data_IF_066677436409
#
_entry.id   IF_066677436409
#
_cell.length_a   1.000
_cell.length_b   1.000
_cell.length_c   1.000
_cell.angle_alpha   90.00
_cell.angle_beta   90.00
_cell.angle_gamma   90.00
#
_symmetry.space_group_name_H-M   'P 1'
#
loop_
_entity.id
_entity.type
_entity.pdbx_description
1 polymer ?
#
# COMPACT_ATOMS: atom_id res chain seq x y z
N UNK A 1 -48.86 -29.58 40.86
CA UNK A 1 -47.87 -29.86 40.38
C UNK A 1 -46.80 -29.44 41.35
N UNK A 2 -45.66 -30.50 41.02
CA UNK A 2 -44.53 -30.30 41.97
C UNK A 2 -43.23 -29.53 41.35
N UNK A 3 -43.09 -28.23 42.03
CA UNK A 3 -41.53 -27.44 41.57
C UNK A 3 -40.25 -28.62 42.15
N UNK A 4 -39.40 -29.48 40.96
CA UNK A 4 -38.41 -29.56 41.65
C UNK A 4 -37.38 -29.27 41.45
N UNK A 5 -36.55 -28.52 42.81
CA UNK A 5 -35.68 -27.89 43.33
C UNK A 5 -34.29 -28.51 42.92
N UNK A 6 -33.88 -28.53 41.33
CA UNK A 6 -32.28 -29.02 41.21
C UNK A 6 -30.85 -28.42 42.29
N UNK A 7 -30.42 -29.21 43.18
CA UNK A 7 -29.33 -28.63 44.08
C UNK A 7 -28.22 -28.72 43.31
N UNK A 8 -27.53 -28.09 42.46
CA UNK A 8 -25.96 -28.45 41.94
C UNK A 8 -25.08 -27.72 42.95
N UNK A 9 -24.47 -29.08 43.98
CA UNK A 9 -23.23 -28.59 44.47
C UNK A 9 -21.96 -28.93 43.97
N UNK A 10 -21.28 -27.56 43.42
CA UNK A 10 -20.29 -28.26 42.66
C UNK A 10 -19.23 -27.63 43.43
N UNK A 11 -17.90 -28.36 43.55
CA UNK A 11 -16.63 -28.48 44.50
C UNK A 11 -16.18 -26.68 44.26
N UNK A 12 -16.16 -25.67 44.99
CA UNK A 12 -15.41 -24.98 44.94
C UNK A 12 -13.95 -25.20 45.00
N UNK A 13 -13.17 -25.53 43.66
CA UNK A 13 -11.91 -25.43 43.45
C UNK A 13 -10.86 -23.85 44.46
N UNK A 14 -11.07 -23.98 45.54
CA UNK A 14 -9.84 -22.81 46.56
C UNK A 14 -8.90 -22.66 45.80
N UNK A 15 -8.90 -21.08 44.79
CA UNK A 15 -6.95 -21.29 44.42
C UNK A 15 -6.95 -19.97 45.41
N UNK A 16 -5.77 -20.10 45.63
CA UNK A 16 -5.15 -19.66 46.93
C UNK A 16 -4.94 -18.36 46.04
N UNK A 17 -4.84 -17.45 46.93
CA UNK A 17 -4.88 -15.67 46.42
C UNK A 17 -3.34 -15.63 45.81
N UNK A 18 -3.28 -15.29 44.56
CA UNK A 18 -2.20 -15.13 44.38
C UNK A 18 -1.16 -14.03 44.26
N UNK A 19 0.21 -13.76 44.91
CA UNK A 19 0.70 -13.09 45.79
C UNK A 19 1.10 -12.31 44.36
N UNK A 20 0.63 -11.08 44.34
CA UNK A 20 1.07 -9.98 43.37
C UNK A 20 2.64 -9.28 43.44
N UNK A 21 3.02 -9.87 42.63
CA UNK A 21 4.51 -9.38 42.59
C UNK A 21 4.62 -7.98 41.94
N UNK A 22 5.29 -6.92 42.30
CA UNK A 22 5.38 -5.79 41.76
C UNK A 22 5.62 -5.74 40.18
N UNK A 23 5.09 -4.96 39.77
CA UNK A 23 4.98 -4.39 38.27
C UNK A 23 6.17 -5.08 37.24
N UNK A 24 5.42 -6.19 36.43
CA UNK A 24 6.10 -6.42 35.64
C UNK A 24 5.43 -5.55 34.24
N UNK A 25 6.34 -4.41 34.04
CA UNK A 25 5.62 -3.55 33.31
C UNK A 25 5.70 -4.20 31.75
N UNK A 26 4.91 -3.89 30.76
CA UNK A 26 4.56 -4.52 29.71
C UNK A 26 6.27 -4.06 28.42
N UNK A 27 7.07 -5.30 28.59
CA UNK A 27 8.87 -5.41 27.48
C UNK A 27 8.16 -4.73 26.54
N UNK A 28 8.07 -3.20 26.36
CA UNK A 28 8.32 -2.67 25.07
C UNK A 28 8.89 -3.82 24.15
N UNK A 29 8.09 -4.39 23.70
CA UNK A 29 8.79 -5.41 22.19
C UNK A 29 9.28 -4.08 21.36
N UNK A 30 10.30 -3.57 21.62
CA UNK A 30 11.27 -3.18 20.25
C UNK A 30 11.52 -4.29 19.51
N UNK A 31 10.22 -4.74 18.66
CA UNK A 31 10.67 -5.35 17.82
C UNK A 31 11.10 -4.27 16.68
N UNK A 32 12.18 -4.46 16.30
CA UNK A 32 12.81 -3.21 14.87
C UNK A 32 11.80 -3.33 13.86
N UNK A 33 11.48 -2.31 14.24
CA UNK A 33 10.19 -1.76 12.74
C UNK A 33 11.18 -2.07 11.48
N UNK A 34 10.70 -3.19 11.20
CA UNK A 34 11.40 -2.68 9.53
C UNK A 34 10.73 -2.01 8.24
N UNK A 35 11.35 -0.48 8.32
CA UNK A 35 11.23 0.71 7.47
C UNK A 35 11.70 0.12 6.19
N UNK A 36 11.78 -1.18 5.63
CA UNK A 36 12.15 -1.47 4.33
C UNK A 36 11.27 -1.63 3.06
N UNK A 37 9.83 -1.35 3.61
CA UNK A 37 8.72 -1.85 2.69
C UNK A 37 8.71 -3.34 2.73
N UNK A 38 9.34 -4.00 3.01
CA UNK A 38 9.37 -5.65 2.75
C UNK A 38 9.04 -6.58 3.09
N UNK A 39 7.84 -6.20 3.08
CA UNK A 39 7.25 -7.54 3.78
C UNK A 39 6.66 -9.06 2.93
N UNK A 40 7.09 -10.29 3.78
CA UNK A 40 6.71 -11.00 2.58
C UNK A 40 5.64 -11.48 1.53
N UNK A 41 4.67 -11.08 2.47
CA UNK A 41 3.11 -10.86 1.68
C UNK A 41 3.05 -10.08 0.32
N UNK A 42 4.19 -9.00 0.54
CA UNK A 42 3.71 -7.78 0.07
C UNK A 42 4.89 -8.45 -1.64
N UNK A 43 5.96 -9.27 -1.02
CA UNK A 43 7.27 -9.38 -2.33
C UNK A 43 6.48 -10.60 -2.96
N UNK A 44 5.54 -11.26 -2.32
CA UNK A 44 4.69 -12.37 -3.27
C UNK A 44 3.76 -11.75 -4.38
N UNK A 45 3.13 -10.78 -3.72
CA UNK A 45 1.69 -10.35 -4.87
C UNK A 45 2.57 -9.37 -5.86
N UNK A 46 3.71 -8.66 -5.35
CA UNK A 46 4.87 -7.91 -6.56
C UNK A 46 5.28 -8.83 -7.36
N UNK A 47 5.68 -10.16 -7.12
CA UNK A 47 6.10 -10.97 -7.90
C UNK A 47 5.33 -11.47 -9.18
N UNK A 48 4.34 -12.05 -8.56
CA UNK A 48 3.03 -12.22 -9.74
C UNK A 48 2.24 -11.48 -10.21
N UNK A 49 2.22 -10.20 -9.84
CA UNK A 49 2.09 -8.87 -10.78
C UNK A 49 2.85 -8.58 -11.46
N UNK A 50 4.10 -8.57 -11.57
CA UNK A 50 5.54 -8.48 -12.37
C UNK A 50 5.73 -9.63 -13.28
N UNK A 51 4.97 -10.84 -12.90
CA UNK A 51 5.00 -12.35 -13.52
C UNK A 51 3.96 -12.00 -14.50
N UNK A 52 2.39 -11.51 -14.13
CA UNK A 52 1.35 -11.39 -15.33
C UNK A 52 2.03 -10.10 -16.32
N UNK A 53 2.78 -9.22 -15.80
CA UNK A 53 3.33 -8.03 -16.51
C UNK A 53 3.47 -8.60 -17.43
N UNK A 54 5.10 -9.44 -17.43
CA UNK A 54 5.79 -10.25 -18.13
C UNK A 54 4.80 -11.06 -19.24
N UNK A 55 3.74 -11.65 -18.81
CA UNK A 55 3.78 -12.55 -19.89
C UNK A 55 2.80 -11.82 -20.86
N UNK A 56 2.33 -10.45 -20.31
CA UNK A 56 1.61 -9.50 -21.31
C UNK A 56 2.71 -9.18 -22.27
N UNK A 57 3.99 -8.58 -21.88
CA UNK A 57 5.10 -7.96 -22.70
C UNK A 57 5.37 -9.41 -24.06
N UNK A 58 5.46 -10.35 -23.15
CA UNK A 58 5.80 -11.59 -24.20
C UNK A 58 4.76 -11.63 -25.36
N UNK A 59 3.57 -11.23 -25.03
CA UNK A 59 2.44 -12.09 -25.85
C UNK A 59 1.95 -10.76 -26.95
N UNK A 60 2.75 -9.63 -26.16
CA UNK A 60 2.79 -8.18 -27.18
C UNK A 60 4.44 -8.20 -28.02
N UNK A 61 5.26 -8.85 -27.72
CA UNK A 61 6.23 -9.50 -28.83
C UNK A 61 5.63 -10.67 -29.41
N UNK A 62 4.89 -11.41 -29.36
CA UNK A 62 4.66 -12.30 -30.01
C UNK A 62 3.71 -11.66 -31.18
N UNK A 63 3.08 -10.39 -31.01
CA UNK A 63 2.28 -10.24 -31.67
C UNK A 63 2.44 -9.37 -32.64
N UNK A 64 3.75 -8.66 -32.24
CA UNK A 64 4.52 -7.92 -33.14
C UNK A 64 4.88 -8.37 -34.69
N UNK A 65 5.18 -9.69 -33.95
CA UNK A 65 6.41 -10.78 -35.06
C UNK A 65 5.30 -11.29 -36.05
N UNK A 66 3.60 -11.45 -35.66
CA UNK A 66 3.03 -11.80 -36.18
C UNK A 66 2.59 -10.79 -36.96
N UNK A 67 2.25 -9.51 -36.56
CA UNK A 67 1.93 -8.68 -37.49
C UNK A 67 2.57 -8.40 -38.40
N UNK A 68 4.08 -8.08 -38.50
CA UNK A 68 5.00 -7.93 -39.13
C UNK A 68 4.94 -8.93 -40.18
N UNK A 69 4.63 -10.19 -40.11
CA UNK A 69 5.29 -11.55 -40.77
C UNK A 69 3.91 -12.12 -41.74
N UNK A 70 2.48 -11.48 -40.84
CA UNK A 70 1.55 -11.63 -41.93
C UNK A 70 1.23 -10.06 -42.79
N UNK A 71 1.37 -9.22 -42.62
CA UNK A 71 0.82 -8.45 -43.29
C UNK A 71 1.30 -7.93 -44.73
N UNK A 72 0.33 -7.77 -46.03
CA UNK A 72 0.38 -7.49 -47.08
C UNK A 72 1.40 -6.55 -47.92
N UNK A 73 2.21 -5.36 -46.67
CA UNK A 73 3.06 -5.10 -46.96
C UNK A 73 4.06 -4.70 -45.53
N UNK A 74 5.35 -3.92 -45.68
CA UNK A 74 6.14 -3.68 -44.90
C UNK A 74 5.41 -2.62 -43.82
N UNK A 75 5.28 -1.66 -44.97
CA UNK A 75 4.90 -0.40 -44.25
C UNK A 75 3.15 -0.86 -43.52
N UNK A 76 2.26 -1.52 -43.72
CA UNK A 76 1.13 -2.13 -43.02
C UNK A 76 1.82 -2.50 -41.19
N UNK A 77 2.69 -3.84 -41.92
CA UNK A 77 3.24 -4.63 -40.69
C UNK A 77 4.09 -3.59 -39.75
N UNK A 78 4.59 -2.64 -40.31
CA UNK A 78 5.53 -1.86 -39.12
C UNK A 78 3.94 -0.64 -38.17
N UNK A 79 3.31 -0.49 -38.60
CA UNK A 79 2.22 0.61 -38.44
C UNK A 79 1.16 -0.05 -37.53
N UNK A 80 1.20 -1.69 -37.43
CA UNK A 80 0.15 -2.70 -36.61
C UNK A 80 1.36 -3.14 -35.78
N UNK A 81 2.68 -3.29 -35.91
CA UNK A 81 3.28 -3.40 -34.86
C UNK A 81 3.62 -2.20 -33.84
N UNK A 82 4.01 -0.95 -34.66
CA UNK A 82 3.81 -0.09 -33.72
C UNK A 82 2.62 0.20 -32.47
N UNK A 83 1.21 0.23 -33.14
CA UNK A 83 -0.14 0.40 -32.10
C UNK A 83 0.64 -0.88 -31.22
N UNK A 84 0.45 -2.25 -32.07
CA UNK A 84 0.80 -3.34 -30.41
C UNK A 84 1.56 -2.78 -29.55
N UNK A 85 2.68 -2.16 -29.90
CA UNK A 85 3.60 -2.19 -28.85
C UNK A 85 2.83 -0.94 -27.78
N UNK A 86 2.57 -0.07 -28.55
CA UNK A 86 1.78 1.11 -27.79
C UNK A 86 0.66 0.88 -26.76
N UNK A 87 -0.02 -0.09 -27.62
CA UNK A 87 -1.22 -0.64 -26.68
C UNK A 87 -0.86 -1.74 -25.38
N UNK A 88 0.33 -2.36 -26.00
CA UNK A 88 1.08 -3.37 -24.65
C UNK A 88 1.43 -2.51 -23.48
N UNK A 89 2.48 -1.37 -24.31
CA UNK A 89 2.77 -0.57 -23.10
C UNK A 89 1.98 0.22 -22.29
N UNK A 90 0.82 0.77 -22.72
CA UNK A 90 -0.09 1.58 -22.49
C UNK A 90 -0.94 0.55 -21.20
N UNK A 91 -1.17 -0.66 -21.85
CA UNK A 91 -2.15 -1.57 -20.83
C UNK A 91 -0.96 -2.41 -19.23
N UNK A 92 0.34 -2.37 -19.85
CA UNK A 92 1.34 -2.08 -18.42
C UNK A 92 1.16 -1.16 -17.69
N UNK A 93 1.68 0.33 -17.92
CA UNK A 93 1.27 1.06 -17.25
C UNK A 93 0.00 1.40 -16.23
N UNK A 94 -1.07 1.13 -16.95
CA UNK A 94 -2.47 1.35 -17.21
C UNK A 94 -2.96 0.34 -15.75
N UNK A 95 -2.03 -1.24 -15.45
CA UNK A 95 -2.39 -2.38 -14.73
C UNK A 95 -1.61 -1.70 -13.43
N UNK A 96 -0.50 -0.98 -13.40
CA UNK A 96 -0.02 -0.50 -12.52
C UNK A 96 -0.18 0.33 -12.03
N UNK A 97 -0.71 1.35 -12.31
CA UNK A 97 -1.02 3.13 -11.57
C UNK A 97 -2.66 2.67 -11.32
N UNK A 98 -3.34 1.66 -11.54
CA UNK A 98 -4.75 0.88 -10.99
C UNK A 98 -4.39 0.00 -10.25
N UNK A 99 -3.52 -0.29 -10.01
CA UNK A 99 -2.79 -1.51 -8.80
C UNK A 99 -2.55 -0.16 -7.32
N UNK A 100 -1.68 0.68 -7.97
CA UNK A 100 -1.53 1.70 -7.00
C UNK A 100 -2.80 2.61 -6.56
N UNK A 101 -3.57 3.07 -7.49
CA UNK A 101 -5.07 3.58 -6.47
C UNK A 101 -5.27 2.76 -5.80
N UNK A 102 -5.54 1.11 -5.83
CA UNK A 102 -5.90 0.78 -5.45
C UNK A 102 -5.85 -0.03 -3.82
N UNK A 103 -4.58 0.04 -3.65
CA UNK A 103 -3.67 -0.03 -2.61
C UNK A 103 -3.41 1.30 -1.72
N UNK A 104 -3.60 2.43 -2.23
CA UNK A 104 -3.60 3.62 -1.65
C UNK A 104 -4.96 3.72 -1.29
N UNK A 105 -5.76 3.40 -1.22
CA UNK A 105 -6.67 3.61 -1.35
C UNK A 105 -7.18 2.37 -0.09
N UNK A 106 -7.01 1.36 -0.29
CA UNK A 106 -7.38 0.28 1.18
C UNK A 106 -5.78 0.59 2.14
N UNK A 107 -4.83 1.24 2.12
CA UNK A 107 -3.87 1.62 3.35
C UNK A 107 -4.43 2.99 3.86
N UNK A 108 -5.25 3.96 2.83
CA UNK A 108 -5.44 5.27 3.50
C UNK A 108 -7.19 5.65 4.00
N UNK A 109 -7.94 4.39 3.35
CA UNK A 109 -9.33 4.88 3.53
C UNK A 109 -10.05 4.00 3.71
N UNK A 110 -9.22 2.24 4.13
CA UNK A 110 -10.19 0.89 4.32
C UNK A 110 -10.34 0.86 5.81
N UNK A 111 -11.16 -0.40 6.08
CA UNK A 111 -11.07 -0.30 7.60
C UNK A 111 -10.02 -1.05 8.39
N UNK A 112 -9.06 -1.78 7.69
CA UNK A 112 -7.66 -2.29 7.74
C UNK A 112 -6.93 -1.03 8.30
N UNK A 113 -6.58 0.20 7.81
CA UNK A 113 -6.14 1.32 7.79
C UNK A 113 -6.01 1.59 9.16
N UNK A 114 -7.23 0.83 10.12
CA UNK A 114 -7.20 1.35 11.61
C UNK A 114 -6.07 0.41 12.54
N UNK A 115 -6.09 -0.57 12.28
CA UNK A 115 -5.14 -1.93 13.44
C UNK A 115 -3.84 -2.10 13.62
N UNK A 116 -2.93 -1.36 12.40
CA UNK A 116 -1.71 -1.57 11.73
C UNK A 116 -1.20 -0.32 12.85
N UNK A 117 -0.53 -0.94 13.26
CA UNK A 117 1.18 0.51 13.99
C UNK A 117 1.08 1.86 12.99
N UNK A 118 1.38 2.72 13.12
CA UNK A 118 1.56 3.95 12.17
C UNK A 118 2.62 3.71 11.24
N UNK A 119 3.54 3.57 12.28
CA UNK A 119 5.19 3.41 11.81
C UNK A 119 5.19 1.79 10.36
N UNK A 120 3.72 1.05 10.08
CA UNK A 120 3.90 -0.10 9.64
C UNK A 120 3.10 -0.03 8.21
N UNK A 121 2.52 1.35 7.75
CA UNK A 121 1.76 1.92 6.67
C UNK A 121 2.57 2.38 5.85
N UNK A 122 3.69 3.23 6.45
CA UNK A 122 4.30 4.38 5.22
C UNK A 122 6.17 3.97 6.16
N UNK A 123 6.71 3.55 5.88
CA UNK A 123 7.86 3.18 6.45
C UNK A 123 8.57 4.86 6.09
N UNK A 124 8.08 5.72 4.97
CA UNK A 124 8.44 6.90 4.99
C UNK A 124 6.89 7.58 4.82
N UNK A 125 6.83 8.70 5.41
CA UNK A 125 5.87 9.27 5.16
C UNK A 125 5.40 9.80 3.92
N UNK A 126 6.09 9.85 3.10
CA UNK A 126 6.54 9.93 1.74
C UNK A 126 6.50 8.66 0.75
N UNK A 127 6.92 7.28 1.59
CA UNK A 127 6.51 6.52 0.69
C UNK A 127 5.09 5.76 -0.38
N UNK A 128 5.55 5.70 -1.05
CA UNK A 128 4.29 5.68 -2.84
C UNK A 128 4.69 5.01 -3.21
N UNK A 129 5.20 3.92 -2.82
CA UNK A 129 5.58 2.17 -3.69
C UNK A 129 4.36 1.48 -3.52
N UNK A 130 3.08 1.96 -3.76
CA UNK A 130 1.71 1.77 -3.85
C UNK A 130 1.48 0.60 -5.04
N UNK A 131 1.98 1.07 -6.28
CA UNK A 131 1.84 0.61 -7.24
C UNK A 131 3.04 -0.93 -7.62
N UNK A 132 2.15 -2.36 -8.17
CA UNK A 132 2.48 -3.42 -8.14
C UNK A 132 3.64 -3.99 -9.04
N UNK A 133 3.87 -2.97 -9.72
CA UNK A 133 4.45 -3.62 -11.00
C UNK A 133 6.00 -2.43 -10.46
N UNK A 134 5.67 -1.10 -10.39
CA UNK A 134 6.33 -0.28 -9.94
C UNK A 134 7.35 0.09 -11.08
N UNK A 135 6.70 0.51 -12.40
CA UNK A 135 7.41 1.23 -13.56
C UNK A 135 6.70 2.18 -12.64
N UNK A 136 5.40 2.73 -12.58
CA UNK A 136 4.73 4.12 -12.17
C UNK A 136 4.78 5.13 -11.06
N UNK A 137 5.65 4.23 -10.07
CA UNK A 137 6.26 5.13 -8.51
C UNK A 137 6.72 5.95 -8.90
N UNK A 138 8.19 5.82 -9.31
CA UNK A 138 9.06 7.05 -9.07
C UNK A 138 8.75 8.27 -10.06
N UNK A 139 7.93 8.30 -11.16
CA UNK A 139 7.07 9.02 -11.89
C UNK A 139 6.11 10.00 -11.06
N UNK A 140 5.46 9.27 -10.66
CA UNK A 140 4.10 9.52 -9.49
C UNK A 140 4.97 10.23 -8.48
N UNK A 141 6.08 10.04 -7.71
CA UNK A 141 6.51 10.39 -6.60
C UNK A 141 7.35 11.78 -7.09
N UNK A 142 7.94 11.59 -8.47
CA UNK A 142 8.65 13.27 -8.83
C UNK A 142 7.14 14.16 -8.90
N UNK A 143 6.23 13.95 -9.50
CA UNK A 143 5.29 14.64 -9.57
C UNK A 143 4.33 15.28 -8.20
N UNK A 144 4.68 14.40 -7.19
CA UNK A 144 4.19 14.35 -6.18
C UNK A 144 2.77 14.26 -6.43
N UNK A 145 2.04 13.10 -7.25
CA UNK A 145 0.87 12.48 -7.53
C UNK A 145 0.16 12.04 -6.12
N UNK A 146 0.49 11.71 -5.39
CA UNK A 146 -0.47 10.66 -3.87
C UNK A 146 -0.70 11.72 -3.18
N UNK A 147 -0.10 12.80 -2.95
CA UNK A 147 -0.95 13.90 -1.56
C UNK A 147 -1.95 15.08 -2.73
N UNK A 148 -1.15 15.24 -3.83
CA UNK A 148 -2.57 16.03 -4.59
C UNK A 148 -3.71 15.16 -5.27
N UNK A 149 -3.76 13.66 -5.00
CA UNK A 149 -4.64 12.79 -5.17
C UNK A 149 -5.30 12.84 -3.58
N UNK A 150 -4.66 12.97 -2.66
CA UNK A 150 -5.43 13.04 -1.39
C UNK A 150 -6.00 13.73 -0.87
N UNK A 151 -5.53 15.27 -1.56
CA UNK A 151 -6.03 17.05 -0.90
C UNK A 151 -7.11 17.05 -2.35
N UNK A 152 -7.48 15.99 -3.21
CA UNK A 152 -8.47 15.87 -4.21
C UNK A 152 -9.11 14.91 -3.65
N UNK A 153 -9.14 13.85 -3.08
CA UNK A 153 -9.98 13.37 -2.24
C UNK A 153 -10.93 13.80 -0.87
N UNK A 154 -9.81 14.77 -0.26
CA UNK A 154 -10.29 15.42 0.19
C UNK A 154 -11.38 16.57 0.23
N UNK A 155 -11.12 17.00 -0.76
CA UNK A 155 -11.65 18.44 -0.95
C UNK A 155 -13.08 17.97 -1.39
N UNK A 156 -13.12 16.95 -2.81
CA UNK A 156 -14.74 16.12 -3.14
C UNK A 156 -15.71 15.62 -1.90
N UNK A 157 -14.99 14.63 -1.32
CA UNK A 157 -15.96 13.98 -0.62
C UNK A 157 -15.59 14.11 0.79
N UNK A 158 -14.83 15.00 1.63
CA UNK A 158 -14.38 15.14 3.09
C UNK A 158 -13.95 14.34 3.84
N UNK A 159 -13.36 13.14 2.81
CA UNK A 159 -12.42 11.90 3.53
C UNK A 159 -10.66 12.34 3.76
N UNK A 160 -10.96 12.41 4.82
CA UNK A 160 -9.23 12.50 5.32
C UNK A 160 -8.28 10.93 5.54
N UNK A 161 -7.67 11.18 4.44
CA UNK A 161 -6.28 9.98 4.51
C UNK A 161 -5.91 9.84 5.58
N UNK A 162 -5.55 8.24 6.15
CA UNK A 162 -4.84 7.96 7.32
C UNK A 162 -3.34 8.71 7.38
N UNK A 163 -2.58 8.43 5.87
CA UNK A 163 -1.32 9.23 6.27
C UNK A 163 -1.54 10.80 7.09
N UNK A 164 -2.30 11.18 6.88
CA UNK A 164 -2.67 12.67 7.44
C UNK A 164 -2.48 12.82 8.84
N UNK A 165 -2.38 11.62 9.35
CA UNK A 165 -1.79 11.50 11.48
C UNK A 165 -0.86 12.22 11.50
N UNK A 166 0.16 12.15 10.56
CA UNK A 166 1.46 12.83 10.88
C UNK A 166 1.07 14.37 10.20
N UNK A 167 0.73 15.17 11.05
CA UNK A 167 0.58 16.88 10.93
C UNK A 167 1.88 17.57 9.85
N UNK A 168 3.27 17.38 10.18
CA UNK A 168 3.99 17.73 8.82
C UNK A 168 3.48 17.72 7.51
N UNK A 169 3.26 16.09 7.04
CA UNK A 169 2.67 15.48 5.89
C UNK A 169 1.42 16.00 5.68
N UNK A 170 0.11 16.15 6.33
CA UNK A 170 -0.66 16.50 6.30
C UNK A 170 -0.89 17.90 5.74
N UNK A 171 -0.02 18.76 6.08
CA UNK A 171 0.42 20.43 5.81
C UNK A 171 1.14 19.98 4.47
N UNK A 172 2.32 19.59 4.34
CA UNK A 172 3.05 19.38 2.99
C UNK A 172 1.28 19.07 2.40
N UNK A 173 0.95 17.92 1.77
CA UNK A 173 -0.43 17.39 1.36
C UNK A 173 -1.60 18.58 1.15
N UNK A 174 -2.02 19.29 2.13
CA UNK A 174 -2.35 20.64 2.30
C UNK A 174 -2.18 21.83 1.10
N UNK A 175 -0.53 21.63 0.81
CA UNK A 175 0.55 22.66 0.42
C UNK A 175 0.63 23.89 1.15
N UNK A 176 0.88 23.46 2.59
CA UNK A 176 1.01 24.41 3.54
C UNK A 176 2.47 24.81 4.07
N UNK A 177 3.14 23.90 4.08
CA UNK A 177 4.80 23.70 3.97
C UNK A 177 5.50 23.06 2.56
N UNK A 178 6.46 23.68 2.14
CA UNK A 178 7.34 23.04 1.51
C UNK A 178 8.02 21.86 1.35
N UNK A 179 8.60 21.14 0.65
CA UNK A 179 9.45 19.48 0.74
C UNK A 179 10.25 19.76 1.62
N UNK A 180 11.11 20.71 1.45
CA UNK A 180 12.49 20.94 2.59
C UNK A 180 12.23 21.11 3.85
N UNK A 181 10.46 21.72 4.51
CA UNK A 181 10.41 22.25 5.12
C UNK A 181 9.69 20.45 5.83
N UNK A 182 9.16 19.88 5.59
CA UNK A 182 8.41 18.24 5.50
C UNK A 182 9.57 17.22 5.76
N UNK A 183 11.01 17.24 4.88
CA UNK A 183 11.65 16.57 5.41
C UNK A 183 12.70 16.97 6.63
N UNK A 184 12.76 17.97 7.05
CA UNK A 184 13.35 18.93 8.44
C UNK A 184 12.26 18.42 9.84
N UNK A 185 11.26 18.43 9.34
CA UNK A 185 10.57 18.37 10.82
C UNK A 185 9.99 16.63 10.60
N UNK A 186 9.78 15.83 9.50
CA UNK A 186 10.07 14.80 9.91
C UNK A 186 11.09 14.05 10.46
N UNK A 187 12.56 14.99 10.27
CA UNK A 187 13.43 14.20 10.80
C UNK A 187 13.21 14.27 12.22
N UNK A 188 12.86 15.80 12.83
CA UNK A 188 12.91 15.79 13.85
C UNK A 188 11.67 15.07 14.74
N UNK A 189 10.69 14.15 14.00
CA UNK A 189 9.84 13.05 14.36
C UNK A 189 10.89 11.96 14.49
N UNK A 190 12.11 11.95 13.94
CA UNK A 190 12.94 10.56 14.26
C UNK A 190 12.41 9.30 13.08
N UNK A 191 11.74 10.00 12.14
CA UNK A 191 11.14 9.48 10.63
C UNK A 191 12.66 9.32 10.28
N UNK A 192 12.74 8.18 9.05
CA UNK A 192 13.34 8.07 8.35
C UNK A 192 13.17 9.07 7.10
N UNK A 193 14.58 9.79 6.39
CA UNK A 193 14.20 10.24 5.08
C UNK A 193 14.08 9.67 4.04
#
# INVERSE_FOLDING_TARGET
MKVQQFNANLPMKRTAPSRLTPEEQPKAQTESVDFSGNRPAHRVVKKIARGAAGVVGVAGLAKIGYDLATSGSLEVGLAKAALTALGTGAAIVGMDLASGLWHHKGDNYGAHAQTLKHTQWHTNTHDSDYCLIGISNKPLDRMGFWPKYEKAVYYSIGAEPKAWKVEPYKQFALGQISQEQLTTDLAKLGMPQ
#
